data_IF_488313935747
#
_entry.id   IF_488313935747
#
_cell.length_a   1.000
_cell.length_b   1.000
_cell.length_c   1.000
_cell.angle_alpha   90.00
_cell.angle_beta   90.00
_cell.angle_gamma   90.00
#
_symmetry.space_group_name_H-M   'P 1'
#
loop_
_entity.id
_entity.type
_entity.pdbx_description
1 polymer ?
#
# COMPACT_ATOMS: atom_id res chain seq x y z
N UNK A 1 6.48 -47.04 22.96
CA UNK A 1 5.69 -46.60 23.22
C UNK A 1 5.35 -45.39 22.33
N UNK A 2 5.41 -45.53 20.94
CA UNK A 2 3.95 -45.24 20.04
C UNK A 2 3.84 -43.82 20.09
N UNK A 3 4.16 -42.98 18.64
CA UNK A 3 4.29 -41.78 18.70
C UNK A 3 3.29 -41.92 17.26
N UNK A 4 2.06 -41.74 17.30
CA UNK A 4 1.07 -42.29 16.05
C UNK A 4 0.54 -40.96 15.94
N UNK A 5 0.33 -40.07 15.29
CA UNK A 5 -0.19 -38.71 15.53
C UNK A 5 -0.07 -37.83 14.42
N UNK A 6 -1.17 -37.56 13.63
CA UNK A 6 -1.43 -36.26 12.49
C UNK A 6 -0.59 -36.77 11.39
N UNK A 7 -1.19 -38.03 10.52
CA UNK A 7 -0.89 -38.08 8.91
C UNK A 7 -2.10 -37.55 8.38
N UNK A 8 -3.55 -37.61 8.95
CA UNK A 8 -4.94 -37.32 8.55
C UNK A 8 -5.29 -36.03 8.02
N UNK A 9 -4.56 -34.71 8.70
CA UNK A 9 -5.07 -33.48 8.84
C UNK A 9 -4.19 -32.99 7.37
N UNK A 10 -2.88 -32.98 6.92
CA UNK A 10 -2.22 -32.78 6.07
C UNK A 10 -3.14 -32.95 4.56
N UNK A 11 -3.53 -34.26 4.53
CA UNK A 11 -4.31 -34.88 3.08
C UNK A 11 -5.49 -34.13 3.16
N UNK A 12 -6.31 -33.53 3.94
CA UNK A 12 -7.39 -32.35 3.55
C UNK A 12 -7.17 -31.57 3.16
N UNK A 13 -6.19 -30.65 3.59
CA UNK A 13 -5.96 -29.63 2.99
C UNK A 13 -4.94 -29.49 1.75
N UNK A 14 -4.70 -30.51 1.33
CA UNK A 14 -4.59 -30.90 -0.18
C UNK A 14 -5.65 -31.02 -1.07
N UNK A 15 -6.52 -31.95 -0.41
CA UNK A 15 -7.41 -32.06 -1.31
C UNK A 15 -8.52 -30.68 -1.37
N UNK A 16 -8.61 -29.47 -0.82
CA UNK A 16 -9.04 -28.43 -1.01
C UNK A 16 -8.89 -27.33 -2.15
N UNK A 17 -7.54 -27.42 -2.00
CA UNK A 17 -6.51 -26.52 -3.69
C UNK A 17 -6.67 -27.43 -4.82
N UNK A 18 -7.20 -28.26 -5.21
CA UNK A 18 -7.58 -29.16 -6.74
C UNK A 18 -8.63 -28.54 -6.95
N UNK A 19 -9.66 -27.97 -6.80
CA UNK A 19 -10.99 -27.07 -7.54
C UNK A 19 -10.29 -26.23 -8.16
N UNK A 20 -9.46 -25.45 -7.87
CA UNK A 20 -8.99 -24.01 -9.04
C UNK A 20 -8.26 -24.21 -10.32
N UNK A 21 -8.24 -25.44 -11.34
CA UNK A 21 -8.13 -25.81 -12.39
C UNK A 21 -8.84 -26.22 -13.34
N UNK A 22 -9.80 -25.20 -13.71
CA UNK A 22 -10.71 -25.32 -14.56
C UNK A 22 -10.39 -23.24 -15.20
N UNK A 23 -9.17 -23.04 -15.84
CA UNK A 23 -9.46 -22.02 -16.52
C UNK A 23 -10.56 -22.40 -17.81
N UNK A 24 -11.43 -21.53 -18.12
CA UNK A 24 -12.16 -21.19 -19.15
C UNK A 24 -11.70 -20.65 -19.83
N UNK A 25 -11.52 -20.71 -21.21
CA UNK A 25 -10.76 -19.80 -22.18
C UNK A 25 -11.24 -18.55 -22.61
N UNK A 26 -10.37 -17.35 -22.18
CA UNK A 26 -10.58 -16.09 -22.06
C UNK A 26 -10.22 -15.54 -23.04
N UNK A 27 -11.89 -15.41 -23.70
CA UNK A 27 -12.40 -14.79 -24.97
C UNK A 27 -11.78 -13.13 -24.34
N UNK A 28 -10.75 -12.64 -25.19
CA UNK A 28 -10.44 -10.97 -25.94
C UNK A 28 -12.23 -10.32 -25.82
N UNK A 29 -11.94 -10.01 -24.89
CA UNK A 29 -12.99 -8.66 -24.87
C UNK A 29 -12.46 -7.54 -24.97
N UNK A 30 -12.79 -6.57 -26.65
CA UNK A 30 -12.03 -5.39 -26.67
C UNK A 30 -12.65 -4.90 -25.53
N UNK A 31 -11.46 -4.27 -24.70
CA UNK A 31 -11.94 -3.18 -24.16
C UNK A 31 -12.23 -1.63 -24.46
N UNK A 32 -13.25 -1.11 -24.55
CA UNK A 32 -13.29 0.16 -24.75
C UNK A 32 -11.97 1.07 -24.51
N UNK A 33 -11.61 1.90 -24.84
CA UNK A 33 -11.16 2.95 -25.04
C UNK A 33 -11.53 3.57 -23.63
N UNK A 34 -10.88 3.84 -22.58
CA UNK A 34 -11.64 4.42 -21.83
C UNK A 34 -10.45 5.64 -21.57
N UNK A 35 -11.78 6.74 -21.22
CA UNK A 35 -10.78 8.09 -21.02
C UNK A 35 -10.38 8.70 -19.80
N UNK A 36 -9.15 9.22 -19.71
CA UNK A 36 -9.12 9.44 -18.19
C UNK A 36 -9.67 9.92 -17.19
N UNK A 37 -10.93 10.56 -18.08
CA UNK A 37 -11.77 10.81 -16.48
C UNK A 37 -12.65 9.45 -16.20
N UNK A 38 -12.77 8.39 -16.99
CA UNK A 38 -13.04 7.60 -16.48
C UNK A 38 -12.04 6.20 -15.59
N UNK A 39 -10.75 6.63 -15.54
CA UNK A 39 -9.47 5.75 -14.59
C UNK A 39 -10.24 6.36 -13.10
N UNK A 40 -9.75 4.96 -12.31
CA UNK A 40 -9.83 5.16 -10.64
C UNK A 40 -9.10 4.12 -9.93
N UNK A 41 -7.98 4.96 -8.75
CA UNK A 41 -7.27 4.42 -8.44
C UNK A 41 -8.24 3.96 -6.81
N UNK A 42 -8.24 3.07 -6.34
CA UNK A 42 -8.12 2.83 -4.80
C UNK A 42 -6.52 2.34 -4.40
N UNK A 43 -6.68 3.00 -2.78
CA UNK A 43 -4.98 3.13 -2.23
C UNK A 43 -5.57 2.20 -0.61
N UNK A 44 -5.18 1.36 -0.61
CA UNK A 44 -5.13 0.39 0.78
C UNK A 44 -3.88 0.29 2.02
N UNK A 45 -4.40 1.38 2.73
CA UNK A 45 -3.17 1.49 4.11
C UNK A 45 -3.58 0.98 4.90
N UNK A 46 -2.74 0.83 5.77
CA UNK A 46 -2.89 0.34 7.37
C UNK A 46 -3.56 1.39 8.38
N UNK A 47 -2.52 2.60 8.61
CA UNK A 47 -2.61 3.33 9.53
C UNK A 47 -2.69 5.30 8.65
N UNK A 48 -3.11 6.01 9.60
CA UNK A 48 -2.96 7.58 8.73
C UNK A 48 -0.79 7.80 8.81
N UNK A 49 -0.73 8.01 8.05
CA UNK A 49 0.75 8.18 7.52
C UNK A 49 1.02 7.17 6.25
N UNK A 50 1.12 6.29 6.34
CA UNK A 50 1.00 5.23 5.04
C UNK A 50 1.08 6.20 3.98
N UNK A 51 -0.51 6.62 3.80
CA UNK A 51 -0.78 7.08 2.18
C UNK A 51 0.67 8.05 1.71
N UNK A 52 1.03 8.39 2.64
CA UNK A 52 2.31 10.04 2.74
C UNK A 52 3.23 9.72 2.74
N UNK A 53 3.78 8.58 2.77
CA UNK A 53 5.04 7.74 2.52
C UNK A 53 5.01 7.16 1.59
N UNK A 54 4.11 6.20 1.10
CA UNK A 54 3.89 5.25 0.16
C UNK A 54 2.95 5.28 -0.87
N UNK A 55 3.32 6.01 -2.49
CA UNK A 55 2.65 6.73 -3.02
C UNK A 55 1.91 7.91 -3.44
N UNK A 56 2.50 8.80 -2.32
CA UNK A 56 1.40 9.95 -2.37
C UNK A 56 2.07 10.79 -3.67
N UNK A 57 3.02 10.78 -4.23
CA UNK A 57 3.69 11.92 -5.35
C UNK A 57 2.78 10.92 -6.34
N UNK A 58 2.86 9.59 -7.07
CA UNK A 58 1.77 8.50 -7.63
C UNK A 58 0.00 9.05 -7.77
N UNK A 59 -0.19 8.86 -6.78
CA UNK A 59 -1.92 9.50 -6.57
C UNK A 59 -1.93 10.97 -6.84
N UNK A 60 -0.99 11.91 -6.20
CA UNK A 60 -1.47 13.52 -6.89
C UNK A 60 -1.02 13.69 -8.48
N UNK A 61 -0.06 12.80 -9.00
CA UNK A 61 0.11 12.90 -10.32
C UNK A 61 -0.88 12.19 -11.32
N UNK A 62 -1.79 11.18 -10.77
CA UNK A 62 -2.64 10.66 -10.97
C UNK A 62 -4.03 11.69 -11.09
N UNK A 63 -4.44 12.32 -9.79
CA UNK A 63 -5.31 13.38 -9.80
C UNK A 63 -5.42 14.60 -10.21
N UNK A 64 -3.82 14.78 -10.59
CA UNK A 64 -3.67 16.02 -11.75
C UNK A 64 -3.95 15.70 -13.08
N UNK A 65 -3.85 14.81 -12.99
CA UNK A 65 -4.17 13.93 -14.74
C UNK A 65 -5.71 13.36 -14.87
N UNK A 66 -6.61 13.71 -13.92
CA UNK A 66 -7.98 13.53 -13.89
C UNK A 66 -8.43 11.94 -13.80
N UNK A 67 -7.34 11.50 -13.11
CA UNK A 67 -8.14 9.97 -12.22
C UNK A 67 -8.44 10.79 -11.07
N UNK A 68 -9.60 9.67 -10.99
CA UNK A 68 -10.34 9.42 -9.58
C UNK A 68 -9.61 8.64 -8.32
N UNK A 69 -9.09 8.72 -7.23
CA UNK A 69 -8.52 8.43 -6.26
C UNK A 69 -8.90 8.31 -5.04
N UNK A 70 -9.18 6.83 -4.67
CA UNK A 70 -9.84 6.43 -3.26
C UNK A 70 -8.37 6.41 -2.35
N UNK A 71 -8.80 6.42 -1.35
CA UNK A 71 -7.81 6.19 0.29
C UNK A 71 -8.96 5.37 1.04
N UNK A 72 -8.21 4.12 1.26
CA UNK A 72 -9.08 3.78 2.33
C UNK A 72 -8.24 3.19 3.53
N UNK A 73 -7.76 4.01 4.70
CA UNK A 73 -7.05 3.57 5.84
C UNK A 73 -8.40 2.22 6.69
N UNK A 74 -7.30 1.46 7.19
CA UNK A 74 -7.73 0.04 7.74
C UNK A 74 -8.24 0.68 9.40
N UNK A 75 -7.27 1.25 10.10
CA UNK A 75 -7.29 1.69 11.31
C UNK A 75 -7.11 3.09 11.57
N UNK A 76 -7.58 3.87 13.00
CA UNK A 76 -7.07 5.25 12.95
C UNK A 76 -5.52 5.42 13.73
N UNK A 77 -4.88 4.51 13.64
CA UNK A 77 -3.05 4.40 14.53
C UNK A 77 -3.37 4.95 15.60
N UNK A 78 -4.46 4.44 16.86
CA UNK A 78 -4.47 5.06 18.08
C UNK A 78 -3.27 3.99 18.79
N UNK A 79 -2.76 3.07 18.46
CA UNK A 79 -1.76 2.00 19.00
C UNK A 79 0.03 3.05 18.45
N UNK A 80 0.25 3.71 17.79
CA UNK A 80 0.93 4.44 17.67
C UNK A 80 1.86 5.57 18.66
N UNK A 81 3.28 5.54 18.76
CA UNK A 81 3.71 6.61 19.69
C UNK A 81 3.36 8.13 18.91
N UNK A 82 3.56 8.76 19.99
CA UNK A 82 4.25 10.14 19.35
C UNK A 82 5.37 10.51 19.17
N UNK A 83 5.90 10.50 17.95
CA UNK A 83 7.42 10.98 17.29
C UNK A 83 7.99 11.82 17.16
N UNK A 84 6.62 13.19 16.78
CA UNK A 84 7.46 14.18 16.74
C UNK A 84 7.42 15.10 18.43
N UNK A 85 9.25 15.57 19.17
CA UNK A 85 8.85 16.05 20.21
C UNK A 85 8.02 17.21 20.23
N UNK A 86 7.64 17.85 19.44
CA UNK A 86 7.27 19.60 19.54
C UNK A 86 5.52 18.59 19.62
N UNK A 87 4.68 17.67 19.16
CA UNK A 87 3.40 17.22 19.43
C UNK A 87 3.65 16.00 20.76
N UNK A 88 4.54 15.59 21.81
CA UNK A 88 5.05 15.20 22.62
C UNK A 88 3.82 15.96 24.02
N UNK A 89 3.13 16.24 24.39
CA UNK A 89 2.33 16.57 25.09
C UNK A 89 1.01 15.80 25.51
N UNK A 90 0.35 16.21 26.91
CA UNK A 90 -0.93 15.53 27.40
C UNK A 90 -1.48 15.53 26.75
N UNK A 91 -2.44 16.65 26.44
CA UNK A 91 -3.50 16.60 25.41
C UNK A 91 -3.63 16.28 24.09
N UNK A 92 -2.04 15.67 23.49
CA UNK A 92 -2.39 15.43 21.79
C UNK A 92 -2.61 13.63 22.32
N UNK A 93 -1.53 13.20 23.47
CA UNK A 93 -1.92 11.39 23.97
C UNK A 93 -3.43 11.17 24.58
N UNK A 94 -3.69 12.08 24.93
CA UNK A 94 -5.52 11.80 25.72
C UNK A 94 -6.26 11.90 24.48
N UNK A 95 -6.20 12.17 23.39
CA UNK A 95 -6.85 12.82 21.68
C UNK A 95 -6.30 12.37 20.77
N UNK A 96 -5.05 11.03 20.77
CA UNK A 96 -4.20 10.60 19.37
C UNK A 96 -5.09 10.28 18.21
N UNK A 97 -6.35 9.65 18.47
CA UNK A 97 -6.85 9.17 17.58
C UNK A 97 -7.62 10.27 17.03
N UNK A 98 -8.25 11.03 17.55
CA UNK A 98 -8.96 12.18 16.90
C UNK A 98 -8.00 13.53 15.69
N UNK A 99 -6.34 13.64 17.06
CA UNK A 99 -5.58 14.16 16.04
C UNK A 99 -5.11 13.75 14.80
N UNK A 100 -4.98 11.66 14.59
CA UNK A 100 -4.51 11.22 13.61
C UNK A 100 -5.19 11.42 12.66
N UNK A 101 -7.28 11.47 13.09
CA UNK A 101 -7.99 11.27 11.76
C UNK A 101 -7.34 12.94 11.19
N UNK A 102 -7.51 14.06 11.97
CA UNK A 102 -7.61 15.58 11.53
C UNK A 102 -6.28 15.73 10.61
N UNK A 103 -5.13 14.98 11.11
CA UNK A 103 -3.77 14.57 10.07
C UNK A 103 -4.01 14.13 8.76
N UNK A 104 -4.68 13.15 8.80
CA UNK A 104 -4.89 12.16 7.54
C UNK A 104 -6.09 13.09 6.81
N UNK A 105 -6.73 13.65 7.35
CA UNK A 105 -7.72 14.45 6.48
C UNK A 105 -6.94 15.73 5.68
N UNK A 106 -6.22 15.92 6.35
CA UNK A 106 -5.08 17.18 5.84
C UNK A 106 -4.26 16.40 4.67
N UNK A 107 -3.78 15.65 5.16
CA UNK A 107 -3.19 14.55 3.88
C UNK A 107 -3.51 14.09 2.74
N UNK A 108 -4.67 13.98 2.99
CA UNK A 108 -5.62 13.58 1.98
C UNK A 108 -6.13 14.46 0.90
N UNK A 109 -5.85 15.92 1.54
CA UNK A 109 -6.38 17.16 0.82
C UNK A 109 -5.22 17.52 0.08
N UNK A 110 -3.78 17.19 0.54
CA UNK A 110 -2.67 17.40 0.17
C UNK A 110 -2.65 17.07 -1.02
N UNK A 111 -2.30 15.46 -1.38
CA UNK A 111 -2.43 14.70 -1.83
C UNK A 111 -3.65 14.76 -3.22
N UNK A 112 -4.78 14.81 -2.72
CA UNK A 112 -5.60 15.27 -3.81
C UNK A 112 -6.72 14.11 -3.86
N UNK A 113 -6.67 13.27 -2.71
CA UNK A 113 -7.76 12.38 -2.83
C UNK A 113 -8.94 12.48 -3.06
N UNK A 114 -9.98 12.21 -3.81
CA UNK A 114 -11.62 12.57 -3.59
C UNK A 114 -12.56 11.73 -2.42
N UNK A 115 -11.92 10.56 -2.27
CA UNK A 115 -12.98 9.89 -1.25
C UNK A 115 -11.42 9.35 -0.11
N UNK A 116 -12.37 9.47 0.99
CA UNK A 116 -11.30 9.01 2.11
C UNK A 116 -12.55 8.11 2.74
N UNK A 117 -11.80 6.58 3.06
CA UNK A 117 -12.75 5.83 3.64
C UNK A 117 -12.06 5.05 5.10
N UNK A 118 -12.16 5.01 6.08
CA UNK A 118 -12.25 4.33 7.01
C UNK A 118 -12.83 3.05 6.88
N UNK A 119 -12.13 1.87 7.53
CA UNK A 119 -12.52 0.33 7.50
C UNK A 119 -12.85 0.31 8.78
N UNK A 120 -12.07 1.01 9.81
CA UNK A 120 -12.88 1.36 11.28
C UNK A 120 -12.10 0.15 12.17
N UNK A 121 -11.46 -0.48 11.95
CA UNK A 121 -10.95 -1.27 12.81
C UNK A 121 -10.02 -0.32 14.13
N UNK A 122 -9.42 -1.27 15.03
CA UNK A 122 -8.66 -0.69 16.20
C UNK A 122 -7.43 -1.03 15.80
N UNK A 123 -6.31 -0.50 15.48
CA UNK A 123 -4.69 -0.58 15.57
C UNK A 123 -4.43 -1.78 16.45
N UNK A 124 -3.63 -2.38 15.84
CA UNK A 124 -3.11 -3.54 16.84
C UNK A 124 -1.86 -3.50 17.39
N UNK A 125 -1.04 -2.39 17.05
CA UNK A 125 0.08 -2.04 17.67
C UNK A 125 1.13 -2.87 17.04
N UNK A 126 2.18 -2.73 17.89
CA UNK A 126 3.72 -3.69 17.43
C UNK A 126 3.63 -5.34 17.57
N UNK A 127 4.04 -6.24 17.01
CA UNK A 127 3.80 -7.58 18.00
C UNK A 127 4.41 -7.62 18.52
N UNK A 128 3.79 -8.35 19.77
CA UNK A 128 3.75 -8.92 21.12
C UNK A 128 3.41 -7.39 22.34
N UNK A 129 2.70 -6.68 21.82
CA UNK A 129 2.28 -5.38 22.44
C UNK A 129 0.65 -6.02 23.13
N UNK A 130 0.09 -4.79 24.06
CA UNK A 130 -0.80 -5.06 24.77
C UNK A 130 -2.16 -4.72 23.76
N UNK A 131 -1.88 -4.08 22.97
CA UNK A 131 -2.82 -3.83 21.65
C UNK A 131 -2.97 -4.55 20.89
N UNK A 132 -1.59 -5.41 20.54
CA UNK A 132 -1.65 -6.99 20.08
C UNK A 132 -2.52 -7.90 20.16
N UNK A 133 -2.60 -8.04 21.84
CA UNK A 133 -3.35 -9.27 22.07
C UNK A 133 -4.78 -8.47 22.48
N UNK A 134 -5.34 -7.40 21.98
CA UNK A 134 -6.95 -7.23 21.84
C UNK A 134 -7.65 -7.80 20.65
N UNK A 135 -8.59 -9.04 20.99
CA UNK A 135 -9.56 -9.44 20.32
C UNK A 135 -10.18 -8.60 19.62
N UNK A 136 -10.15 -7.06 19.60
CA UNK A 136 -10.93 -6.55 18.83
C UNK A 136 -9.56 -5.54 17.84
N UNK A 137 -8.72 -5.63 17.88
CA UNK A 137 -7.55 -4.96 16.64
C UNK A 137 -7.20 -5.41 15.40
N UNK A 138 -7.31 -4.99 14.70
CA UNK A 138 -7.36 -4.94 13.50
C UNK A 138 -7.17 -6.43 12.63
N UNK A 139 -5.19 -6.77 13.30
CA UNK A 139 -5.43 -8.50 13.06
C UNK A 139 -5.68 -9.38 13.27
N UNK A 140 -6.55 -8.92 14.68
CA UNK A 140 -7.40 -10.57 14.98
C UNK A 140 -8.98 -10.33 14.41
N UNK A 141 -9.17 -9.30 13.67
CA UNK A 141 -10.53 -9.42 13.18
C UNK A 141 -10.90 -10.33 11.81
N UNK A 142 -12.07 -10.92 11.72
CA UNK A 142 -12.45 -11.97 11.06
C UNK A 142 -12.11 -11.77 9.94
N UNK A 143 -11.38 -12.64 8.96
CA UNK A 143 -10.88 -12.52 7.54
C UNK A 143 -12.02 -11.96 6.56
N UNK A 144 -12.86 -13.03 6.60
CA UNK A 144 -14.20 -12.74 6.23
C UNK A 144 -14.99 -11.51 6.21
N UNK A 145 -14.99 -10.96 7.47
CA UNK A 145 -15.60 -9.36 7.53
C UNK A 145 -15.12 -8.15 6.67
N UNK A 146 -13.40 -8.38 7.21
CA UNK A 146 -12.74 -7.58 6.95
C UNK A 146 -12.38 -7.67 5.01
N UNK A 147 -12.36 -8.26 4.86
CA UNK A 147 -12.97 -8.60 3.18
C UNK A 147 -13.89 -8.36 2.79
N UNK A 148 -14.86 -8.69 2.93
CA UNK A 148 -16.57 -8.03 2.89
C UNK A 148 -16.48 -6.59 2.84
N UNK A 149 -15.52 -6.12 3.69
CA UNK A 149 -15.96 -3.78 3.90
C UNK A 149 -14.96 -4.01 2.64
N UNK A 150 -13.55 -4.29 2.52
CA UNK A 150 -13.14 -3.79 1.12
C UNK A 150 -13.68 -4.34 0.72
N UNK A 151 -14.24 -5.48 -0.19
CA UNK A 151 -15.04 -5.82 -1.30
C UNK A 151 -16.26 -4.63 -1.74
N UNK A 152 -16.88 -4.45 -0.63
CA UNK A 152 -18.03 -3.43 -0.64
C UNK A 152 -17.01 -2.09 -1.08
N UNK A 153 -16.06 -1.71 -0.61
CA UNK A 153 -15.48 -0.09 -0.98
C UNK A 153 -15.07 -0.87 -2.65
N UNK A 154 -14.22 -1.10 -3.53
CA UNK A 154 -14.30 -2.07 -4.64
C UNK A 154 -15.25 -1.73 -5.50
N UNK A 155 -16.32 -2.39 -5.35
CA UNK A 155 -17.72 -2.57 -5.92
C UNK A 155 -18.29 -1.10 -5.65
N UNK A 156 -18.19 -0.25 -4.88
CA UNK A 156 -18.62 1.06 -5.00
C UNK A 156 -17.64 1.73 -5.97
N UNK A 157 -16.70 1.70 -5.75
CA UNK A 157 -15.66 2.48 -6.73
C UNK A 157 -15.24 2.42 -8.19
N UNK A 158 -15.06 0.75 -8.21
CA UNK A 158 -15.06 0.40 -9.53
C UNK A 158 -13.30 0.92 -9.81
N UNK A 159 -12.11 0.85 -9.17
CA UNK A 159 -11.29 1.34 -9.09
C UNK A 159 -10.69 -0.37 -10.65
N UNK A 160 -10.55 0.58 -11.62
CA UNK A 160 -9.06 -0.54 -12.39
C UNK A 160 -7.25 -0.68 -11.51
N UNK A 161 -7.12 0.02 -11.32
CA UNK A 161 -6.13 -0.06 -10.10
C UNK A 161 -5.87 0.16 -8.54
N UNK A 162 -5.46 -0.82 -7.98
CA UNK A 162 -5.58 -1.22 -6.47
C UNK A 162 -3.71 -0.90 -6.42
N UNK A 163 -4.00 0.22 -5.03
CA UNK A 163 -2.30 -0.30 -4.48
C UNK A 163 -2.47 -0.40 -3.19
N UNK A 164 -1.28 -1.34 -2.92
CA UNK A 164 -1.97 -1.99 -1.13
C UNK A 164 0.10 -2.04 -0.79
N UNK A 165 0.10 -3.12 0.12
CA UNK A 165 1.44 -3.73 0.57
C UNK A 165 1.72 -4.90 0.18
N UNK A 166 3.27 -5.09 -0.22
CA UNK A 166 3.66 -6.70 -0.67
C UNK A 166 3.84 -7.87 1.04
N UNK A 167 3.97 -8.32 0.73
CA UNK A 167 4.21 -9.75 1.23
C UNK A 167 5.68 -9.63 2.24
N UNK A 168 6.55 -9.14 1.81
CA UNK A 168 7.69 -8.59 2.41
C UNK A 168 8.18 -7.12 2.81
N UNK A 169 7.84 -7.25 4.23
CA UNK A 169 7.58 -5.78 4.75
C UNK A 169 8.76 -5.06 5.42
N UNK A 170 10.03 -5.58 4.42
CA UNK A 170 11.61 -5.40 4.34
C UNK A 170 12.20 -4.93 6.23
N UNK A 171 12.13 -5.93 7.26
CA UNK A 171 12.06 -5.91 8.03
C UNK A 171 11.55 -5.10 9.22
N UNK A 172 10.37 -4.77 8.55
CA UNK A 172 8.96 -4.06 9.42
C UNK A 172 7.71 -4.81 9.38
N UNK A 173 7.78 -5.77 9.92
CA UNK A 173 6.68 -6.67 10.34
C UNK A 173 5.76 -6.50 11.31
N UNK A 174 5.09 -4.86 10.59
CA UNK A 174 3.93 -4.43 11.17
C UNK A 174 2.59 -5.80 11.11
N UNK A 175 1.48 -5.83 12.69
CA UNK A 175 0.97 -6.73 12.08
C UNK A 175 -0.20 -6.26 11.13
N UNK A 176 -0.63 -5.26 10.87
CA UNK A 176 -1.92 -4.44 10.13
C UNK A 176 -1.12 -4.22 8.64
N UNK A 177 -0.20 -4.14 8.32
CA UNK A 177 0.61 -4.23 7.20
C UNK A 177 0.08 -6.07 6.38
N UNK A 178 0.68 -6.92 7.18
CA UNK A 178 0.45 -8.05 6.55
C UNK A 178 -1.11 -8.50 6.70
N UNK A 179 -1.69 -7.94 7.66
CA UNK A 179 -3.49 -7.96 7.68
C UNK A 179 -4.04 -7.30 6.35
N UNK A 180 -3.38 -5.59 5.74
CA UNK A 180 -3.95 -5.29 4.71
C UNK A 180 -3.40 -6.34 3.50
N UNK A 181 -2.10 -6.50 3.59
CA UNK A 181 -1.76 -8.02 2.38
C UNK A 181 -2.94 -8.39 2.04
N UNK A 182 -3.05 -9.47 3.26
CA UNK A 182 -3.78 -10.43 3.21
C UNK A 182 -4.92 -10.16 2.98
N UNK A 183 -5.82 -9.15 3.47
CA UNK A 183 -7.40 -8.77 2.78
C UNK A 183 -6.78 -8.33 1.19
N UNK A 184 -6.42 -7.88 1.08
CA UNK A 184 -6.29 -6.87 -0.72
C UNK A 184 -6.10 -8.46 -1.47
N UNK A 185 -5.75 -9.27 -1.19
CA UNK A 185 -5.45 -10.05 -2.11
C UNK A 185 -6.87 -10.95 -2.37
N UNK A 186 -7.39 -11.27 -1.34
CA UNK A 186 -8.42 -12.24 -1.29
C UNK A 186 -9.92 -10.92 -1.67
N UNK A 187 -9.82 -9.85 -1.42
CA UNK A 187 -10.95 -8.59 -2.02
C UNK A 187 -10.54 -8.89 -3.18
N UNK A 188 -9.68 -8.77 -3.97
CA UNK A 188 -8.47 -8.87 -4.98
C UNK A 188 -10.05 -9.58 -6.52
N UNK A 189 -10.04 -10.93 -5.93
CA UNK A 189 -10.74 -12.04 -6.68
C UNK A 189 -12.07 -11.83 -6.06
N UNK A 190 -12.29 -11.60 -5.15
CA UNK A 190 -13.68 -11.73 -4.56
C UNK A 190 -14.68 -10.69 -4.65
N UNK A 191 -13.95 -9.47 -5.50
CA UNK A 191 -15.20 -8.47 -5.76
C UNK A 191 -15.39 -8.50 -7.36
N UNK A 192 -14.95 -9.27 -8.42
CA UNK A 192 -15.73 -9.70 -9.00
C UNK A 192 -16.24 -10.64 -9.45
N UNK A 193 -16.32 -11.48 -8.11
CA UNK A 193 -17.40 -12.26 -8.17
C UNK A 193 -18.83 -12.49 -7.65
N UNK A 194 -19.91 -13.14 -8.41
CA UNK A 194 -20.76 -12.45 -7.49
C UNK A 194 -21.82 -13.41 -6.65
N UNK A 195 -21.23 -14.48 -6.38
CA UNK A 195 -21.15 -15.56 -5.32
C UNK A 195 -20.77 -14.89 -4.13
N UNK A 196 -19.83 -14.20 -3.99
CA UNK A 196 -19.09 -14.30 -2.87
C UNK A 196 -19.51 -12.01 -2.54
N UNK A 197 -19.89 -12.63 -1.37
CA UNK A 197 -20.53 -11.35 -0.66
C UNK A 197 -21.32 -10.60 -1.48
N UNK A 198 -22.78 -11.50 -1.52
CA UNK A 198 -24.02 -10.86 -2.57
C UNK A 198 -24.30 -9.37 -2.04
N UNK A 199 -24.01 -9.30 -0.45
CA UNK A 199 -24.71 -7.91 0.00
C UNK A 199 -23.70 -6.82 -0.35
N UNK A 200 -22.83 -6.92 -0.54
CA UNK A 200 -21.81 -5.48 -1.07
C UNK A 200 -22.04 -4.99 -2.28
N UNK A 201 -23.04 -5.33 -2.99
CA UNK A 201 -23.20 -4.68 -4.32
C UNK A 201 -22.98 -5.26 -5.67
N UNK A 202 -22.84 -4.71 -6.70
CA UNK A 202 -22.50 -5.05 -7.96
C UNK A 202 -21.43 -5.38 -8.22
N UNK A 203 -21.12 -6.72 -8.92
CA UNK A 203 -19.56 -7.75 -8.82
C UNK A 203 -19.06 -6.45 -10.05
N UNK A 204 -17.41 -6.01 -9.82
CA UNK A 204 -16.35 -5.28 -9.67
C UNK A 204 -15.45 -5.97 -9.84
N UNK A 205 -14.49 -6.49 -11.39
CA UNK A 205 -13.21 -6.79 -11.32
C UNK A 205 -12.78 -5.56 -11.95
N UNK A 206 -11.17 -5.92 -10.53
CA UNK A 206 -9.93 -5.04 -10.89
C UNK A 206 -8.86 -5.39 -12.16
N UNK A 207 -8.33 -4.30 -12.41
CA UNK A 207 -7.82 -4.83 -13.75
C UNK A 207 -6.13 -5.11 -13.25
N UNK A 208 -5.31 -4.07 -12.50
CA UNK A 208 -4.04 -4.13 -11.93
C UNK A 208 -4.30 -4.36 -10.38
N UNK A 209 -2.96 -5.08 -9.50
CA UNK A 209 -3.24 -4.89 -8.39
C UNK A 209 -1.47 -4.66 -7.81
N UNK A 210 -1.22 -3.44 -7.10
CA UNK A 210 0.29 -3.61 -7.25
C UNK A 210 1.01 -3.38 -6.00
N UNK A 211 1.94 -3.85 -5.48
CA UNK A 211 2.84 -3.76 -3.67
C UNK A 211 3.35 -2.30 -3.86
N UNK A 212 3.16 -1.05 -3.14
CA UNK A 212 4.18 -0.30 -2.66
C UNK A 212 5.48 -0.64 -2.46
N UNK A 213 6.90 -0.20 -2.90
CA UNK A 213 8.01 -0.61 -2.80
C UNK A 213 8.80 0.39 -2.66
N UNK A 214 9.96 -0.09 -1.57
CA UNK A 214 10.98 1.11 -0.98
C UNK A 214 12.26 0.55 -2.05
N UNK A 215 12.85 1.28 -3.13
CA UNK A 215 14.10 0.20 -3.81
C UNK A 215 15.20 0.44 -3.21
N UNK A 216 15.96 -0.07 -2.71
CA UNK A 216 17.40 0.29 -2.21
C UNK A 216 18.12 1.34 -2.92
N UNK A 217 17.77 0.87 -4.59
CA UNK A 217 18.61 2.20 -5.33
C UNK A 217 18.38 3.82 -4.79
N UNK A 218 16.86 3.78 -4.31
CA UNK A 218 16.67 4.99 -3.99
C UNK A 218 17.53 5.55 -2.52
N UNK A 219 17.99 4.71 -1.77
CA UNK A 219 18.53 4.69 -0.57
C UNK A 219 19.38 5.12 -0.85
N UNK A 220 20.47 4.74 -1.37
CA UNK A 220 22.11 4.61 -2.05
C UNK A 220 21.68 6.34 -2.52
N UNK A 221 20.99 6.55 -3.99
CA UNK A 221 20.85 7.62 -4.14
C UNK A 221 20.90 9.04 -2.76
N UNK A 222 19.80 9.04 -2.10
CA UNK A 222 19.92 10.03 -0.88
C UNK A 222 20.90 10.23 -0.07
N UNK A 223 21.44 8.30 -0.12
CA UNK A 223 23.12 8.73 1.02
C UNK A 223 24.22 9.19 0.46
N UNK A 224 23.91 8.99 -0.94
CA UNK A 224 25.07 9.79 -1.61
C UNK A 224 24.76 11.14 -1.99
N UNK A 225 24.13 11.44 -2.00
CA UNK A 225 23.07 13.09 -1.93
C UNK A 225 23.90 13.63 -0.49
N UNK A 226 23.60 13.25 0.90
CA UNK A 226 24.16 13.73 2.17
C UNK A 226 25.63 13.60 1.91
N UNK A 227 26.23 12.64 1.11
CA UNK A 227 27.55 12.77 1.29
C UNK A 227 28.44 13.70 0.58
N UNK A 228 27.32 14.01 -1.12
CA UNK A 228 27.74 15.33 -1.77
C UNK A 228 27.40 16.91 -1.02
N UNK A 229 26.89 16.80 -0.13
CA UNK A 229 26.36 17.97 0.34
C UNK A 229 27.22 18.45 1.97
N UNK A 230 28.20 17.20 1.53
CA UNK A 230 28.89 17.11 3.23
C UNK A 230 27.83 17.17 4.55
N UNK A 231 26.95 16.39 4.39
CA UNK A 231 25.88 16.06 5.35
C UNK A 231 26.49 14.82 5.92
N UNK A 232 26.09 14.55 7.29
CA UNK A 232 25.89 13.49 7.82
C UNK A 232 24.51 12.24 7.70
N UNK A 233 25.02 11.78 7.02
CA UNK A 233 23.55 10.48 6.44
C UNK A 233 22.99 9.85 7.02
N UNK A 234 21.74 9.68 7.58
CA UNK A 234 21.22 8.93 8.21
C UNK A 234 20.76 7.39 8.20
N UNK A 235 21.32 6.97 6.74
CA UNK A 235 21.42 5.98 6.11
C UNK A 235 23.02 5.24 6.73
N UNK A 236 23.08 4.11 7.42
CA UNK A 236 24.33 3.50 7.61
C UNK A 236 24.22 2.05 6.95
N UNK A 237 25.55 1.57 7.18
CA UNK A 237 26.36 0.57 6.70
C UNK A 237 24.74 -0.71 6.57
N UNK A 238 24.38 -0.23 7.30
CA UNK A 238 23.07 -1.67 8.59
C UNK A 238 22.27 -1.91 7.12
N UNK A 239 21.46 -0.88 6.92
CA UNK A 239 20.45 -0.11 5.54
C UNK A 239 20.82 -1.00 4.37
N UNK A 240 21.84 -1.06 3.98
CA UNK A 240 22.96 -1.64 2.76
C UNK A 240 22.83 -3.31 3.13
N UNK A 241 23.07 -3.69 3.91
CA UNK A 241 23.33 -5.35 4.26
C UNK A 241 21.96 -5.71 4.12
N UNK A 242 20.98 -5.09 3.96
CA UNK A 242 19.52 -5.80 4.07
C UNK A 242 19.18 -6.46 2.65
N UNK A 243 18.76 -7.66 2.47
CA UNK A 243 18.61 -8.16 1.45
C UNK A 243 17.42 -7.14 -0.10
N UNK A 244 18.43 -6.84 -1.21
CA UNK A 244 17.49 -6.13 -2.12
C UNK A 244 16.16 -6.84 -3.09
N UNK A 245 14.97 -5.79 -2.63
CA UNK A 245 13.83 -6.31 -3.51
C UNK A 245 14.05 -5.32 -4.69
N UNK A 246 14.82 -5.03 -5.20
CA UNK A 246 14.74 -4.08 -6.80
C UNK A 246 14.05 -4.93 -7.74
N UNK A 247 14.54 -6.18 -7.58
CA UNK A 247 14.48 -7.06 -8.97
C UNK A 247 12.67 -7.53 -8.87
N UNK A 248 12.33 -7.10 -7.70
CA UNK A 248 10.71 -7.78 -7.66
C UNK A 248 9.90 -6.28 -8.54
N UNK A 249 10.77 -4.78 -8.58
CA UNK A 249 10.34 -3.71 -8.94
C UNK A 249 9.80 -3.79 -10.90
N UNK A 250 8.61 -3.87 -11.09
CA UNK A 250 7.60 -4.07 -12.36
C UNK A 250 8.23 -2.45 -12.77
N UNK A 251 7.54 -1.29 -12.02
CA UNK A 251 6.98 0.16 -12.50
C UNK A 251 7.66 0.97 -11.52
N UNK A 252 7.95 2.03 -12.61
CA UNK A 252 8.18 3.38 -11.76
C UNK A 252 7.66 4.26 -12.35
N UNK A 253 6.82 4.67 -11.38
CA UNK A 253 6.03 5.89 -11.53
C UNK A 253 6.63 7.76 -11.65
N UNK A 254 7.23 8.04 -12.44
CA UNK A 254 8.07 9.93 -12.01
C UNK A 254 7.15 10.91 -11.68
N UNK A 255 7.40 10.75 -10.06
CA UNK A 255 6.86 11.95 -9.38
C UNK A 255 7.53 13.34 -9.08
N UNK A 256 8.56 13.64 -9.92
CA UNK A 256 9.24 14.32 -9.44
C UNK A 256 8.49 16.02 -9.02
N UNK A 257 7.94 16.21 -10.10
CA UNK A 257 6.84 17.55 -9.84
C UNK A 257 5.98 17.03 -8.76
N UNK A 258 5.73 16.31 -8.42
CA UNK A 258 4.52 16.23 -7.30
C UNK A 258 5.28 15.80 -5.89
N UNK A 259 6.58 15.17 -5.70
CA UNK A 259 7.22 15.60 -4.60
C UNK A 259 6.78 16.58 -3.24
N UNK A 260 6.61 17.71 -3.57
CA UNK A 260 6.31 18.31 -2.50
C UNK A 260 5.09 17.94 -1.74
N UNK A 261 3.83 17.55 -2.77
CA UNK A 261 2.85 16.99 -2.59
C UNK A 261 3.23 15.80 -1.09
N UNK A 262 4.21 15.22 -1.66
CA UNK A 262 4.93 13.81 -0.63
C UNK A 262 4.88 14.68 0.48
N UNK A 263 6.08 15.38 0.32
CA UNK A 263 6.47 15.96 2.10
C UNK A 263 5.27 16.94 2.61
N UNK A 264 4.59 17.38 1.71
CA UNK A 264 3.22 18.30 2.45
C UNK A 264 2.48 17.25 2.88
N UNK A 265 2.08 16.05 2.91
CA UNK A 265 1.40 15.37 3.30
C UNK A 265 2.12 14.56 4.80
N UNK A 266 3.65 14.19 4.41
CA UNK A 266 4.28 13.95 5.42
C UNK A 266 4.04 14.84 6.62
N UNK A 267 4.58 16.03 6.33
CA UNK A 267 4.40 17.50 7.19
C UNK A 267 3.12 17.38 7.87
N UNK A 268 1.81 17.06 7.28
CA UNK A 268 0.71 16.66 8.19
C UNK A 268 0.66 16.09 9.04
N UNK A 269 1.18 14.66 8.87
CA UNK A 269 1.46 13.76 9.74
C UNK A 269 2.19 14.02 11.07
N UNK A 270 1.66 15.54 11.76
CA UNK A 270 2.67 16.02 12.58
C UNK A 270 3.12 15.37 14.06
N UNK A 271 1.87 14.43 14.72
CA UNK A 271 2.21 13.48 15.50
C UNK A 271 3.22 12.38 15.29
N UNK A 272 3.66 11.94 14.23
CA UNK A 272 4.43 10.73 13.70
C UNK A 272 5.57 11.28 12.92
N UNK A 273 5.44 12.38 12.45
CA UNK A 273 6.66 12.79 11.57
C UNK A 273 7.22 13.77 12.40
N UNK A 274 7.98 13.56 12.53
CA UNK A 274 9.17 15.04 13.12
C UNK A 274 10.01 15.68 12.12
N UNK A 275 9.23 16.87 11.90
CA UNK A 275 10.01 17.63 10.60
C UNK A 275 11.22 17.85 10.54
N UNK A 276 12.15 17.57 11.95
CA UNK A 276 13.49 17.93 11.48
C UNK A 276 14.51 16.63 11.56
N UNK A 277 13.40 15.58 11.63
CA UNK A 277 14.17 13.89 10.85
C UNK A 277 14.74 14.23 9.41
N UNK A 278 16.11 13.53 9.89
CA UNK A 278 16.89 13.79 8.68
C UNK A 278 16.66 12.84 7.25
N UNK A 279 16.11 11.43 8.11
CA UNK A 279 15.44 10.66 7.19
C UNK A 279 14.41 11.14 6.50
N UNK A 280 13.86 12.16 6.74
CA UNK A 280 12.37 12.33 5.53
C UNK A 280 13.07 13.85 4.83
N UNK A 281 13.47 14.91 5.85
CA UNK A 281 13.75 16.31 5.23
C UNK A 281 15.06 16.46 5.21
N UNK A 282 15.87 15.49 5.49
CA UNK A 282 17.40 15.99 5.42
C UNK A 282 17.98 16.61 4.07
N UNK A 283 17.49 16.44 3.15
CA UNK A 283 18.16 17.01 1.72
C UNK A 283 16.46 17.93 1.44
N UNK A 284 16.83 18.88 0.70
CA UNK A 284 15.72 19.59 0.15
C UNK A 284 15.21 18.57 -1.10
N UNK A 285 13.39 19.00 -1.34
CA UNK A 285 12.59 18.53 -1.75
C UNK A 285 13.13 18.26 -3.14
N UNK A 286 13.31 19.28 -3.82
CA UNK A 286 14.01 19.55 -5.56
C UNK A 286 15.36 18.44 -5.70
N UNK A 287 16.20 18.81 -4.73
CA UNK A 287 17.52 17.99 -4.71
C UNK A 287 17.05 16.23 -4.56
N UNK A 288 16.19 16.19 -3.47
CA UNK A 288 15.67 14.64 -3.24
C UNK A 288 15.03 14.35 -4.76
N UNK A 289 14.25 15.04 -5.59
CA UNK A 289 13.49 14.48 -6.62
C UNK A 289 14.67 14.68 -7.88
N UNK A 290 15.73 15.19 -7.84
CA UNK A 290 16.42 14.68 -8.63
C UNK A 290 17.31 13.62 -8.53
N UNK A 291 17.95 13.53 -7.29
CA UNK A 291 18.65 12.09 -6.99
C UNK A 291 17.42 11.05 -7.11
N UNK A 292 16.36 11.14 -7.29
CA UNK A 292 15.25 9.45 -7.25
C UNK A 292 14.01 10.33 -7.50
N UNK A 293 13.40 10.21 -8.89
CA UNK A 293 12.49 10.93 -9.02
C UNK A 293 11.50 10.06 -9.57
N UNK A 294 11.51 8.64 -8.72
CA UNK A 294 10.39 7.56 -8.86
C UNK A 294 9.79 7.16 -7.31
N UNK A 295 8.76 6.88 -7.67
CA UNK A 295 8.11 5.80 -6.80
C UNK A 295 7.79 4.52 -7.11
N UNK A 296 8.39 3.41 -6.29
CA UNK A 296 8.83 1.91 -6.99
C UNK A 296 7.40 1.12 -6.62
N UNK A 297 7.04 0.23 -7.47
CA UNK A 297 5.98 -0.52 -7.26
C UNK A 297 6.00 -2.11 -8.08
N UNK A 298 5.69 -2.95 -7.58
CA UNK A 298 5.39 -4.78 -8.13
C UNK A 298 3.86 -4.82 -8.69
N UNK A 299 3.72 -4.71 -9.56
CA UNK A 299 3.08 -5.41 -10.51
C UNK A 299 2.10 -7.06 -9.80
N UNK A 300 1.76 -6.75 -8.66
CA UNK A 300 1.46 -8.15 -8.11
C UNK A 300 0.81 -9.11 -8.91
N UNK A 301 -0.32 -8.30 -9.70
CA UNK A 301 -1.86 -9.07 -9.98
C UNK A 301 -2.24 -8.76 -11.23
N UNK A 302 -2.43 -9.31 -12.59
CA UNK A 302 -2.81 -8.23 -13.99
C UNK A 302 -3.91 -8.94 -14.85
N UNK A 303 -5.03 -8.42 -14.96
CA UNK A 303 -6.06 -9.35 -15.74
C UNK A 303 -5.79 -8.33 -17.47
N UNK A 304 -4.65 -7.79 -17.68
CA UNK A 304 -4.36 -6.85 -18.75
C UNK A 304 -3.25 -7.81 -19.52
N UNK A 305 -3.54 -8.30 -20.39
CA UNK A 305 -2.14 -9.22 -21.13
C UNK A 305 -1.25 -9.03 -21.41
N UNK A 306 -1.12 -7.08 -21.79
CA UNK A 306 0.26 -6.57 -22.30
C UNK A 306 1.27 -5.99 -21.00
N UNK A 307 0.40 -6.19 -19.77
CA UNK A 307 1.09 -5.80 -18.45
C UNK A 307 1.10 -7.03 -17.85
N UNK A 308 2.24 -8.24 -18.08
CA UNK A 308 1.85 -9.34 -17.30
C UNK A 308 2.43 -8.87 -15.86
N UNK A 309 1.88 -10.23 -14.43
CA UNK A 309 2.38 -9.12 -13.34
C UNK A 309 3.83 -9.69 -13.32
N UNK A 310 4.42 -9.59 -11.97
CA UNK A 310 5.79 -9.58 -11.64
C UNK A 310 6.54 -11.68 -12.03
N UNK A 311 5.50 -11.55 -11.20
CA UNK A 311 5.73 -13.57 -11.38
C UNK A 311 5.75 -13.97 -12.98
N UNK A 312 4.82 -13.75 -13.95
CA UNK A 312 4.60 -14.05 -15.24
C UNK A 312 5.54 -13.17 -16.31
N UNK A 313 6.38 -12.54 -15.75
CA UNK A 313 7.12 -11.24 -16.54
C UNK A 313 8.42 -11.89 -16.82
N UNK A 314 8.85 -11.71 -18.52
CA UNK A 314 10.10 -12.19 -19.17
C UNK A 314 11.11 -11.79 -18.29
N UNK A 315 12.69 -12.15 -17.80
CA UNK A 315 13.62 -11.40 -17.69
C UNK A 315 14.11 -10.51 -18.47
N UNK A 316 14.93 -9.37 -18.34
CA UNK A 316 14.71 -8.30 -19.10
C UNK A 316 14.12 -7.10 -19.63
N UNK A 317 12.74 -8.03 -19.12
CA UNK A 317 11.53 -6.68 -19.63
C UNK A 317 11.80 -5.34 -19.05
N UNK A 318 11.53 -4.39 -19.90
CA UNK A 318 11.65 -2.89 -19.24
C UNK A 318 10.27 -2.61 -18.30
N UNK A 319 10.78 -1.93 -17.26
CA UNK A 319 10.10 -1.49 -16.42
C UNK A 319 8.96 -0.53 -16.85
N UNK A 320 8.06 -0.52 -16.32
CA UNK A 320 6.20 0.38 -16.95
C UNK A 320 6.99 1.18 -16.08
N UNK A 321 6.61 2.34 -16.59
CA UNK A 321 6.60 3.64 -15.94
C UNK A 321 4.79 4.59 -15.66
N UNK A 322 3.81 3.61 -15.84
CA UNK A 322 2.45 4.13 -15.52
C UNK A 322 1.40 3.09 -14.99
N UNK A 323 0.88 2.96 -13.73
CA UNK A 323 0.16 2.28 -13.35
C UNK A 323 -1.10 1.76 -14.19
N UNK A 324 -1.77 2.81 -14.86
CA UNK A 324 -2.46 2.39 -16.22
C UNK A 324 -2.06 1.84 -16.92
N UNK A 325 -0.87 1.50 -17.41
CA UNK A 325 -0.10 0.73 -18.66
C UNK A 325 -1.46 -0.31 -19.18
N UNK A 326 -1.69 -0.26 -20.76
CA UNK A 326 -2.52 -1.14 -21.03
C UNK A 326 -3.89 -0.81 -21.01
N UNK A 327 -4.49 0.13 -19.94
CA UNK A 327 -5.76 0.60 -19.68
C UNK A 327 -6.36 1.89 -20.45
N UNK A 328 -5.14 3.06 -20.98
CA UNK A 328 -5.44 3.79 -22.04
C UNK A 328 -4.34 3.81 -22.74
#
# INVERSE_FOLDING_TARGET
MSTNGNRRDVLRFRARCRWLRRQAPIVAVPFPLVTTADLRLLSVHAHPDDEASKGAGTVARYVAEGVHATLVCCTGGEAGEVLNPAMDRPEVHANLAAVRQAELAASVAIIGFQTLDMLGYRDSGMPDSAENADPRCFARAPLDEAVGRLVALIRRDRPQVIITYGDDQQGYPHPDHLRVHEISLVAWDAAGDPDQFPEAGEPWTPSKLYYSAWARARFLAMHQGFLDAGLESPFDQKWFERPSQDHRITTQVDVRDFYPARSGALKAHATQIDPESPFWFGLPDDVVADLYPWEDYELARSRVPSAPSAADRPEGAEVETDLFAGLR
#
